data_IF_757142553197
#
_entry.id   IF_757142553197
#
_cell.length_a   1.000
_cell.length_b   1.000
_cell.length_c   1.000
_cell.angle_alpha   90.00
_cell.angle_beta   90.00
_cell.angle_gamma   90.00
#
_symmetry.space_group_name_H-M   'P 1'
#
loop_
_entity.id
_entity.type
_entity.pdbx_description
1 polymer ?
#
# COMPACT_ATOMS: atom_id res chain seq x y z
N UNK A 1 -23.80 69.53 -39.42
CA UNK A 1 -24.85 68.59 -39.29
C UNK A 1 -24.25 67.26 -38.79
N UNK A 2 -25.32 67.68 -37.29
CA UNK A 2 -24.59 65.87 -36.71
C UNK A 2 -25.66 65.69 -36.30
N UNK A 3 -26.08 63.79 -36.39
CA UNK A 3 -27.19 63.50 -36.00
C UNK A 3 -26.67 62.30 -34.75
N UNK A 4 -27.25 62.93 -33.68
CA UNK A 4 -27.36 62.10 -32.29
C UNK A 4 -28.48 60.96 -32.19
N UNK A 5 -27.75 59.82 -32.09
CA UNK A 5 -28.53 58.45 -32.15
C UNK A 5 -28.68 58.20 -30.71
N UNK A 6 -30.44 58.42 -30.39
CA UNK A 6 -30.45 58.31 -28.66
C UNK A 6 -30.74 56.64 -28.54
N UNK A 7 -29.57 56.31 -27.50
CA UNK A 7 -30.37 54.75 -26.98
C UNK A 7 -31.44 55.01 -26.17
N UNK A 8 -32.39 53.57 -25.71
CA UNK A 8 -33.69 53.33 -25.67
C UNK A 8 -33.17 52.82 -23.94
N UNK A 9 -33.82 53.52 -23.23
CA UNK A 9 -33.44 53.70 -21.51
C UNK A 9 -34.52 52.16 -21.37
N UNK A 10 -33.73 51.22 -20.26
CA UNK A 10 -33.95 49.85 -20.20
C UNK A 10 -34.64 50.32 -18.80
N UNK A 11 -36.24 49.65 -18.59
CA UNK A 11 -36.80 49.64 -17.15
C UNK A 11 -36.70 48.58 -16.22
N UNK A 12 -36.96 49.10 -14.49
CA UNK A 12 -35.96 48.47 -13.80
C UNK A 12 -36.56 46.80 -13.52
N UNK A 13 -35.55 46.47 -12.87
CA UNK A 13 -36.14 44.65 -12.64
C UNK A 13 -36.33 44.51 -11.56
N UNK A 14 -37.43 44.24 -11.10
CA UNK A 14 -38.46 44.01 -9.76
C UNK A 14 -37.22 42.91 -9.21
N UNK A 15 -37.25 43.63 -7.78
CA UNK A 15 -35.82 42.82 -6.49
C UNK A 15 -37.10 41.62 -5.83
N UNK A 16 -36.73 40.71 -5.88
CA UNK A 16 -36.78 39.67 -5.41
C UNK A 16 -36.37 39.36 -4.29
N UNK A 17 -36.90 39.63 -3.11
CA UNK A 17 -35.91 39.39 -1.74
C UNK A 17 -36.34 37.71 -1.13
N UNK A 18 -35.56 36.89 -1.48
CA UNK A 18 -35.12 35.83 -1.24
C UNK A 18 -35.01 35.39 0.32
N UNK A 19 -35.69 34.99 1.38
CA UNK A 19 -34.99 35.13 3.04
C UNK A 19 -34.61 33.64 2.43
N UNK A 20 -33.39 33.59 3.02
CA UNK A 20 -32.52 31.97 2.95
C UNK A 20 -32.68 31.92 4.35
N UNK A 21 -33.51 31.07 4.45
CA UNK A 21 -33.48 29.92 6.16
C UNK A 21 -32.13 29.22 5.82
N UNK A 22 -31.21 28.81 6.60
CA UNK A 22 -30.54 28.04 6.41
C UNK A 22 -30.68 27.14 7.28
N UNK A 23 -31.86 26.05 6.77
CA UNK A 23 -31.85 24.84 7.86
C UNK A 23 -30.51 23.73 7.72
N UNK A 24 -29.50 24.10 9.01
CA UNK A 24 -28.88 23.02 9.03
C UNK A 24 -29.15 21.35 9.55
N UNK A 25 -29.08 20.66 8.37
CA UNK A 25 -29.57 19.02 8.40
C UNK A 25 -27.91 18.73 8.77
N UNK A 26 -27.79 18.33 9.91
CA UNK A 26 -27.00 17.46 10.33
C UNK A 26 -27.31 15.69 9.63
N UNK A 27 -25.96 16.01 8.58
CA UNK A 27 -26.46 14.60 7.63
C UNK A 27 -25.91 13.12 8.86
N UNK A 28 -26.79 12.75 9.90
CA UNK A 28 -26.65 11.12 10.06
C UNK A 28 -26.09 10.34 8.69
N UNK A 29 -24.91 9.67 9.03
CA UNK A 29 -24.31 8.76 7.94
C UNK A 29 -25.73 8.01 8.07
N UNK A 30 -26.12 7.17 6.57
CA UNK A 30 -27.26 6.56 6.44
C UNK A 30 -26.87 5.06 6.95
N UNK A 31 -27.63 4.92 7.86
CA UNK A 31 -27.30 3.12 8.60
C UNK A 31 -26.91 2.08 7.66
N UNK A 32 -25.94 1.35 7.66
CA UNK A 32 -25.45 0.47 6.58
C UNK A 32 -26.74 -0.35 6.27
N UNK A 33 -26.90 -0.68 4.82
CA UNK A 33 -28.01 -2.14 5.13
C UNK A 33 -27.92 -2.90 5.94
N UNK A 34 -29.09 -3.55 6.29
CA UNK A 34 -28.91 -4.84 6.88
C UNK A 34 -28.40 -5.74 6.12
N UNK A 35 -27.52 -6.58 6.82
CA UNK A 35 -26.85 -7.29 5.49
C UNK A 35 -27.45 -8.09 5.16
N UNK A 36 -28.34 -8.33 3.50
CA UNK A 36 -28.76 -9.12 2.91
C UNK A 36 -28.17 -10.57 3.20
N UNK A 37 -27.95 -11.80 3.32
CA UNK A 37 -27.43 -13.04 3.20
C UNK A 37 -26.13 -12.87 2.52
N UNK A 38 -25.14 -12.82 3.31
CA UNK A 38 -24.15 -12.15 2.49
C UNK A 38 -23.22 -13.71 1.90
N UNK A 39 -23.21 -13.67 1.28
CA UNK A 39 -22.69 -15.47 0.38
C UNK A 39 -21.89 -15.59 1.73
N UNK A 40 -22.04 -17.13 2.61
CA UNK A 40 -21.12 -17.22 3.50
C UNK A 40 -19.86 -17.26 3.27
N UNK A 41 -19.49 -17.76 1.89
CA UNK A 41 -18.16 -18.29 1.29
C UNK A 41 -17.35 -17.16 0.97
N UNK A 42 -18.01 -15.50 0.92
CA UNK A 42 -17.30 -14.56 1.03
C UNK A 42 -16.45 -14.47 1.62
N UNK A 43 -16.53 -14.14 2.82
CA UNK A 43 -15.86 -13.91 3.96
C UNK A 43 -14.85 -14.84 4.00
N UNK A 44 -14.17 -15.92 4.28
CA UNK A 44 -13.19 -16.88 4.26
C UNK A 44 -11.81 -16.59 2.83
N UNK A 45 -12.84 -16.40 2.08
CA UNK A 45 -12.26 -15.92 0.68
C UNK A 45 -11.74 -14.40 1.01
N UNK A 46 -12.34 -13.82 1.54
CA UNK A 46 -11.90 -12.55 1.64
C UNK A 46 -10.13 -12.49 2.47
N UNK A 47 -10.55 -13.22 3.51
CA UNK A 47 -9.71 -13.44 4.46
C UNK A 47 -8.46 -13.89 4.16
N UNK A 48 -8.60 -14.86 3.06
CA UNK A 48 -7.83 -15.67 2.32
C UNK A 48 -6.25 -14.42 1.78
N UNK A 49 -7.16 -13.64 1.37
CA UNK A 49 -6.03 -12.48 0.94
C UNK A 49 -5.49 -11.41 1.30
N UNK A 50 -6.70 -10.84 2.80
CA UNK A 50 -6.62 -9.89 3.75
C UNK A 50 -5.53 -10.27 4.87
N UNK A 51 -5.52 -11.44 5.25
CA UNK A 51 -4.57 -11.59 6.33
C UNK A 51 -3.17 -11.56 5.96
N UNK A 52 -3.14 -12.41 5.11
CA UNK A 52 -1.21 -12.42 4.72
C UNK A 52 -0.65 -10.85 4.19
N UNK A 53 -1.82 -10.14 3.66
CA UNK A 53 -1.35 -8.68 3.49
C UNK A 53 -1.85 -7.72 5.01
N UNK A 54 -2.26 -7.76 5.72
CA UNK A 54 -1.96 -7.24 6.97
C UNK A 54 -1.01 -7.85 7.50
N UNK A 55 -0.56 -9.27 7.61
CA UNK A 55 0.73 -9.52 8.50
C UNK A 55 1.85 -9.06 7.93
N UNK A 56 2.03 -9.21 6.61
CA UNK A 56 3.58 -8.15 5.91
C UNK A 56 3.12 -7.15 5.99
N UNK A 57 2.43 -6.17 5.98
CA UNK A 57 2.03 -4.58 6.64
C UNK A 57 2.63 -4.73 8.18
N UNK A 58 1.92 -5.01 8.91
CA UNK A 58 2.12 -5.51 10.28
C UNK A 58 3.67 -5.27 10.58
N UNK A 59 4.25 -6.72 10.04
CA UNK A 59 5.89 -6.72 10.25
C UNK A 59 6.88 -6.27 9.31
N UNK A 60 5.92 -4.87 8.80
CA UNK A 60 7.24 -3.95 8.61
C UNK A 60 7.06 -2.46 9.88
N UNK A 61 5.91 -2.61 10.17
CA UNK A 61 5.65 -1.42 11.00
C UNK A 61 6.54 -1.74 12.36
N UNK A 62 6.50 -3.38 12.94
CA UNK A 62 7.11 -3.48 13.71
C UNK A 62 8.42 -2.85 14.07
N UNK A 63 8.89 -2.44 14.92
CA UNK A 63 10.22 -1.29 14.53
C UNK A 63 11.66 -1.87 14.45
N UNK A 64 11.70 -1.08 13.19
CA UNK A 64 13.34 -1.02 13.52
C UNK A 64 13.57 -0.07 13.72
N UNK A 65 13.47 0.31 15.31
CA UNK A 65 13.50 1.19 16.02
C UNK A 65 14.70 0.92 16.77
N UNK A 66 16.24 0.63 16.71
CA UNK A 66 16.82 1.43 15.92
C UNK A 66 17.94 0.78 15.93
N UNK A 67 19.14 1.01 14.79
CA UNK A 67 20.31 0.25 14.41
C UNK A 67 21.75 -0.16 15.37
N UNK A 68 22.22 -1.09 14.57
CA UNK A 68 23.64 -1.38 15.14
C UNK A 68 23.93 -2.28 16.10
N UNK A 69 23.42 -3.74 16.23
CA UNK A 69 24.27 -4.86 16.42
C UNK A 69 23.76 -6.03 15.54
N UNK A 70 24.03 -5.99 14.13
CA UNK A 70 23.38 -7.06 12.99
C UNK A 70 24.33 -7.74 12.39
N UNK A 71 25.80 -7.56 12.99
CA UNK A 71 26.74 -8.21 11.96
C UNK A 71 27.26 -9.99 12.44
N UNK A 72 26.24 -10.02 13.57
CA UNK A 72 26.61 -12.08 13.58
C UNK A 72 25.54 -12.95 13.67
N UNK A 73 24.41 -12.27 13.13
CA UNK A 73 23.32 -13.34 12.48
C UNK A 73 22.59 -13.21 11.14
N UNK A 74 23.70 -13.20 10.58
CA UNK A 74 23.67 -13.30 8.49
C UNK A 74 23.81 -14.42 8.44
N UNK A 75 23.07 -15.64 8.08
CA UNK A 75 22.98 -17.26 7.72
C UNK A 75 22.54 -18.14 8.80
N UNK A 76 21.20 -18.27 8.31
CA UNK A 76 20.88 -19.69 8.02
C UNK A 76 19.27 -20.11 8.11
N UNK A 77 18.58 -19.36 7.49
CA UNK A 77 16.99 -19.71 6.87
C UNK A 77 16.54 -19.57 6.11
N UNK A 78 16.61 -20.44 4.85
CA UNK A 78 15.49 -20.34 4.07
C UNK A 78 14.50 -21.72 4.51
N UNK A 79 13.26 -21.42 3.88
CA UNK A 79 12.45 -22.59 4.03
C UNK A 79 11.19 -22.47 5.58
N UNK A 80 9.91 -21.95 5.25
CA UNK A 80 9.02 -22.89 5.64
C UNK A 80 9.15 -22.71 7.40
N UNK A 81 8.35 -22.14 7.92
CA UNK A 81 6.50 -22.89 8.44
C UNK A 81 6.48 -23.67 9.47
N UNK A 82 7.32 -24.20 10.31
CA UNK A 82 7.05 -24.97 11.02
C UNK A 82 7.61 -24.88 12.43
N UNK A 83 8.51 -23.79 12.89
CA UNK A 83 9.26 -23.95 14.18
C UNK A 83 9.16 -22.51 14.99
N UNK A 84 8.34 -21.57 15.33
CA UNK A 84 7.69 -20.76 16.09
C UNK A 84 7.78 -21.22 17.39
N UNK A 85 7.79 -22.46 17.51
CA UNK A 85 7.54 -23.00 18.94
C UNK A 85 8.82 -23.82 19.38
N UNK A 86 10.02 -23.65 18.43
CA UNK A 86 10.96 -24.69 18.86
C UNK A 86 12.60 -23.46 18.93
N UNK A 87 11.97 -22.29 18.78
CA UNK A 87 13.31 -21.40 19.30
C UNK A 87 13.17 -20.70 20.79
N UNK A 88 12.04 -20.85 21.02
CA UNK A 88 12.16 -20.22 22.60
C UNK A 88 12.44 -21.46 23.40
N UNK A 89 12.25 -23.10 23.52
CA UNK A 89 12.31 -23.90 23.54
C UNK A 89 13.59 -24.62 23.71
N UNK A 90 14.36 -24.03 22.40
CA UNK A 90 15.82 -24.40 22.08
C UNK A 90 16.76 -23.70 23.13
N UNK A 91 16.64 -22.60 23.36
CA UNK A 91 17.52 -21.45 24.29
C UNK A 91 17.24 -21.37 25.42
N UNK A 92 16.12 -22.33 25.85
CA UNK A 92 16.16 -22.87 27.66
C UNK A 92 16.16 -24.44 27.92
N UNK A 93 16.20 -25.00 26.44
CA UNK A 93 16.56 -26.92 26.75
C UNK A 93 18.29 -27.10 26.50
N UNK A 94 18.66 -25.88 25.65
CA UNK A 94 20.30 -25.94 25.77
C UNK A 94 20.63 -25.39 26.93
N UNK A 95 20.13 -24.51 28.01
CA UNK A 95 20.76 -23.86 29.01
C UNK A 95 20.39 -25.28 30.47
N UNK A 96 19.00 -26.00 30.18
CA UNK A 96 18.93 -26.90 31.04
C UNK A 96 19.55 -28.10 30.97
N UNK A 97 19.72 -28.46 29.73
CA UNK A 97 20.76 -29.58 29.10
C UNK A 97 22.16 -29.67 29.09
N UNK A 98 22.87 -28.73 29.13
CA UNK A 98 23.96 -28.22 29.32
C UNK A 98 24.69 -28.22 30.78
N UNK A 99 23.93 -28.74 31.98
CA UNK A 99 24.08 -29.03 33.38
C UNK A 99 24.30 -30.08 33.49
N UNK A 100 23.72 -31.43 32.46
CA UNK A 100 24.34 -32.46 32.06
C UNK A 100 24.98 -33.37 31.17
N UNK A 101 25.54 -32.62 30.67
CA UNK A 101 26.43 -32.86 28.77
C UNK A 101 27.71 -32.67 29.16
N UNK A 102 28.95 -32.30 30.27
CA UNK A 102 30.16 -33.12 30.35
C UNK A 102 31.01 -31.93 28.85
N UNK A 103 30.88 -30.99 28.32
CA UNK A 103 31.32 -30.37 27.45
C UNK A 103 31.38 -28.77 27.65
N UNK A 104 32.73 -28.09 28.25
CA UNK A 104 32.86 -26.96 28.66
C UNK A 104 32.96 -26.14 27.23
N UNK A 105 32.18 -25.50 26.99
CA UNK A 105 32.38 -24.46 26.12
C UNK A 105 32.16 -23.15 26.82
N UNK A 106 33.73 -22.03 26.89
CA UNK A 106 33.30 -21.13 27.80
C UNK A 106 32.00 -20.03 27.28
N UNK A 107 31.70 -20.54 28.12
CA UNK A 107 30.20 -19.57 28.22
C UNK A 107 30.67 -17.69 28.30
N UNK A 108 30.45 -17.13 27.69
CA UNK A 108 30.57 -16.14 27.30
C UNK A 108 29.77 -15.69 28.20
N UNK A 109 29.38 -14.34 29.18
CA UNK A 109 29.15 -13.85 30.29
C UNK A 109 27.17 -13.48 29.20
N UNK A 110 26.34 -14.38 29.86
CA UNK A 110 24.97 -14.15 28.90
C UNK A 110 24.53 -13.10 29.81
N UNK A 111 24.66 -12.08 29.10
CA UNK A 111 24.08 -10.41 29.60
C UNK A 111 22.67 -10.60 29.91
N UNK A 112 21.87 -11.11 30.77
CA UNK A 112 20.77 -11.26 31.25
C UNK A 112 20.07 -9.92 31.10
N UNK A 113 20.63 -8.90 30.95
CA UNK A 113 19.87 -7.46 30.43
C UNK A 113 19.43 -7.25 29.41
N UNK A 114 20.28 -7.84 28.35
CA UNK A 114 20.11 -8.41 26.71
C UNK A 114 19.06 -9.53 25.99
N UNK A 115 19.76 -10.47 27.27
CA UNK A 115 18.32 -11.66 27.26
C UNK A 115 16.66 -10.93 27.27
N UNK A 116 16.97 -10.48 28.81
CA UNK A 116 15.33 -9.68 28.86
C UNK A 116 15.06 -9.27 27.86
N UNK A 117 15.59 -8.00 27.04
CA UNK A 117 14.85 -7.13 26.27
C UNK A 117 14.65 -7.84 25.10
N UNK A 118 15.39 -8.70 24.83
CA UNK A 118 15.42 -9.58 23.10
C UNK A 118 13.87 -10.21 23.46
N UNK A 119 13.48 -10.69 24.61
CA UNK A 119 12.60 -11.11 25.31
C UNK A 119 11.14 -10.60 25.45
N UNK A 120 11.33 -9.35 25.95
CA UNK A 120 10.08 -8.29 26.33
C UNK A 120 9.98 -7.39 24.97
N UNK A 121 10.97 -7.40 24.20
CA UNK A 121 10.32 -7.04 22.39
C UNK A 121 9.98 -8.13 21.46
N UNK A 122 10.04 -9.52 21.81
CA UNK A 122 9.72 -10.37 20.89
C UNK A 122 8.05 -10.79 21.85
N UNK A 123 8.05 -10.78 22.71
CA UNK A 123 6.65 -10.79 23.50
C UNK A 123 6.15 -9.47 22.84
N UNK A 124 6.09 -7.99 22.75
CA UNK A 124 5.24 -7.11 22.12
C UNK A 124 5.37 -7.10 20.54
N UNK A 125 6.00 -7.89 20.04
CA UNK A 125 6.05 -8.00 18.58
C UNK A 125 4.51 -9.36 18.72
N UNK A 126 4.45 -10.58 19.61
CA UNK A 126 3.48 -11.49 19.50
C UNK A 126 1.96 -10.78 20.13
N UNK A 127 2.62 -10.17 20.69
CA UNK A 127 0.93 -8.98 21.42
C UNK A 127 0.20 -8.29 20.35
N UNK A 128 1.23 -7.67 19.31
CA UNK A 128 0.72 -6.74 18.68
C UNK A 128 0.42 -7.62 17.30
N UNK A 129 0.97 -8.86 16.82
CA UNK A 129 0.62 -9.04 16.03
C UNK A 129 -0.54 -10.23 16.19
N UNK A 130 -0.49 -10.77 17.29
CA UNK A 130 -2.47 -11.41 17.42
C UNK A 130 -3.44 -10.32 17.77
N UNK A 131 -3.23 -8.63 18.14
CA UNK A 131 -4.03 -7.76 18.29
C UNK A 131 -4.42 -7.30 16.90
N UNK A 132 -3.33 -7.38 15.74
CA UNK A 132 -3.44 -7.11 14.12
C UNK A 132 -4.54 -8.08 13.17
N UNK A 133 -4.01 -9.53 13.98
CA UNK A 133 -5.32 -10.76 13.20
C UNK A 133 -6.37 -10.59 13.70
N UNK A 134 -7.05 -10.72 14.81
CA UNK A 134 -8.01 -10.42 15.68
C UNK A 134 -8.78 -9.24 15.44
N UNK A 135 -8.16 -8.14 14.92
CA UNK A 135 -9.09 -6.68 14.31
C UNK A 135 -9.04 -7.30 13.18
N UNK A 136 -8.27 -7.66 12.21
CA UNK A 136 -8.60 -8.22 10.74
C UNK A 136 -9.60 -9.15 10.67
N UNK A 137 -9.28 -10.13 11.72
CA UNK A 137 -10.60 -11.06 10.86
C UNK A 137 -12.21 -10.34 11.50
N UNK A 138 -12.29 -9.53 12.74
CA UNK A 138 -13.45 -8.83 13.07
C UNK A 138 -13.72 -7.82 12.34
N UNK A 139 -12.76 -7.43 11.43
CA UNK A 139 -13.00 -6.02 10.67
C UNK A 139 -13.57 -6.39 9.30
N UNK A 140 -13.32 -8.29 8.85
CA UNK A 140 -13.32 -8.16 7.13
C UNK A 140 -14.94 -8.07 6.98
N UNK A 141 -15.49 -8.42 7.65
CA UNK A 141 -17.33 -8.27 7.08
C UNK A 141 -17.81 -6.97 7.21
N UNK A 142 -16.99 -5.88 7.64
CA UNK A 142 -17.66 -4.47 7.97
C UNK A 142 -16.94 -3.85 6.38
N UNK A 143 -15.39 -4.38 6.05
CA UNK A 143 -14.74 -4.26 5.20
C UNK A 143 -15.61 -4.32 3.53
N UNK A 144 -15.67 -5.82 3.35
CA UNK A 144 -16.27 -6.45 2.50
C UNK A 144 -17.76 -5.46 1.96
N UNK A 145 -18.83 -5.69 3.64
CA UNK A 145 -19.79 -4.80 3.04
C UNK A 145 -19.70 -3.19 2.35
N UNK A 146 -18.66 -2.85 3.19
CA UNK A 146 -18.58 -1.55 2.49
C UNK A 146 -17.88 -1.40 0.99
N UNK A 147 -17.15 -2.57 0.65
CA UNK A 147 -16.85 -2.81 -0.74
C UNK A 147 -18.34 -3.22 -1.76
N UNK A 148 -19.57 -3.99 -1.16
CA UNK A 148 -20.27 -3.82 -1.90
C UNK A 148 -21.54 -2.72 -1.99
N UNK A 149 -21.32 -2.19 -0.91
CA UNK A 149 -21.59 -0.68 -0.64
C UNK A 149 -21.28 0.22 -2.26
N UNK A 150 -20.19 0.27 -2.37
CA UNK A 150 -19.34 1.06 -2.96
C UNK A 150 -19.88 0.85 -4.50
N UNK A 151 -19.80 -0.46 -4.69
CA UNK A 151 -20.07 -1.60 -6.05
C UNK A 151 -21.81 -1.36 -6.35
N UNK A 152 -22.93 -1.26 -5.36
CA UNK A 152 -24.25 -0.85 -5.12
C UNK A 152 -24.71 0.40 -6.02
N UNK A 153 -23.67 1.33 -5.06
CA UNK A 153 -24.02 3.06 -5.50
C UNK A 153 -23.44 3.20 -6.91
N UNK A 154 -22.65 2.18 -7.40
CA UNK A 154 -22.24 2.32 -8.63
C UNK A 154 -22.98 1.98 -9.98
N UNK A 155 -23.43 0.66 -9.41
CA UNK A 155 -24.55 0.38 -10.04
C UNK A 155 -25.73 1.43 -10.10
N UNK A 156 -26.04 2.00 -8.94
CA UNK A 156 -27.41 2.82 -9.23
C UNK A 156 -27.31 4.35 -9.86
N UNK A 157 -25.91 4.58 -9.98
CA UNK A 157 -25.24 5.48 -10.89
C UNK A 157 -25.43 5.02 -12.73
N UNK A 158 -25.82 3.95 -12.78
CA UNK A 158 -25.57 3.60 -14.00
C UNK A 158 -24.19 3.51 -14.68
N UNK A 159 -23.15 3.22 -13.91
CA UNK A 159 -22.17 3.26 -14.22
C UNK A 159 -21.68 1.82 -14.42
N UNK A 160 -21.86 0.95 -15.86
CA UNK A 160 -21.80 -0.30 -16.18
C UNK A 160 -20.47 -0.37 -17.11
N UNK A 161 -19.30 -1.01 -16.05
CA UNK A 161 -18.11 -1.25 -17.02
C UNK A 161 -17.52 -2.01 -15.90
N UNK A 162 -16.17 -2.00 -16.34
CA UNK A 162 -14.92 -2.62 -15.73
C UNK A 162 -14.66 -1.58 -14.55
N UNK A 163 -14.58 -2.11 -13.03
CA UNK A 163 -14.27 -1.43 -11.92
C UNK A 163 -12.70 -0.77 -12.46
N UNK A 164 -12.39 0.24 -12.48
CA UNK A 164 -11.67 1.42 -12.84
C UNK A 164 -10.89 1.80 -11.22
N UNK A 165 -9.46 2.40 -11.79
CA UNK A 165 -8.73 3.20 -10.59
C UNK A 165 -9.91 4.61 -9.66
N UNK A 166 -10.47 4.95 -11.09
CA UNK A 166 -11.44 6.08 -10.15
C UNK A 166 -12.37 5.76 -9.40
N UNK A 167 -12.94 4.50 -9.84
CA UNK A 167 -14.33 3.97 -8.76
C UNK A 167 -13.20 3.49 -7.56
N UNK A 168 -12.22 2.97 -7.24
CA UNK A 168 -11.73 2.15 -6.68
C UNK A 168 -11.41 3.63 -5.73
N UNK A 169 -10.61 4.84 -6.36
CA UNK A 169 -10.48 5.71 -5.00
C UNK A 169 -11.60 6.90 -4.91
N UNK A 170 -12.90 7.05 -5.18
CA UNK A 170 -13.93 7.32 -4.81
C UNK A 170 -14.45 5.84 -3.54
N UNK A 171 -14.34 5.26 -4.03
CA UNK A 171 -14.62 4.03 -2.49
C UNK A 171 -13.76 3.84 -1.91
N UNK A 172 -12.40 4.45 -1.97
CA UNK A 172 -11.29 4.62 -0.61
C UNK A 172 -11.58 5.02 0.64
N UNK A 173 -12.24 6.12 0.21
CA UNK A 173 -12.52 7.61 1.47
C UNK A 173 -13.82 6.88 2.27
N UNK A 174 -14.19 6.02 1.86
CA UNK A 174 -15.71 5.44 2.57
C UNK A 174 -14.98 4.42 3.08
N UNK A 175 -14.24 3.29 2.38
CA UNK A 175 -13.44 2.21 2.66
C UNK A 175 -12.44 2.62 4.20
N UNK A 176 -11.93 3.60 4.30
CA UNK A 176 -10.57 4.04 4.95
C UNK A 176 -11.28 4.58 6.10
N UNK A 177 -13.06 5.12 6.10
CA UNK A 177 -13.43 5.52 7.24
C UNK A 177 -14.18 4.46 7.76
N UNK A 178 -14.58 3.13 7.44
CA UNK A 178 -15.24 2.08 8.16
C UNK A 178 -14.12 1.34 8.62
N UNK A 179 -12.97 1.21 8.24
CA UNK A 179 -11.92 0.40 8.72
C UNK A 179 -11.37 1.00 10.28
N UNK A 180 -11.32 2.51 9.79
CA UNK A 180 -11.19 3.18 11.18
C UNK A 180 -11.90 3.00 12.53
N UNK A 181 -13.37 3.15 11.90
CA UNK A 181 -14.60 2.94 13.02
C UNK A 181 -14.66 1.52 13.49
N UNK A 182 -14.22 0.64 12.85
CA UNK A 182 -14.25 -0.91 12.95
C UNK A 182 -12.78 -0.90 14.03
N UNK A 183 -11.86 -0.21 13.80
CA UNK A 183 -10.49 -0.56 14.53
C UNK A 183 -10.77 0.28 15.96
N UNK A 184 -11.29 1.23 16.24
CA UNK A 184 -11.26 1.83 17.72
C UNK A 184 -12.65 1.61 18.40
N UNK A 185 -13.44 0.43 17.75
CA UNK A 185 -14.25 -0.32 18.32
C UNK A 185 -13.53 -1.68 18.65
N UNK A 186 -13.41 -2.37 17.86
CA UNK A 186 -12.57 -3.24 17.71
C UNK A 186 -11.57 -3.74 18.89
N UNK A 187 -10.73 -2.71 18.84
CA UNK A 187 -9.16 -2.72 19.94
C UNK A 187 -9.32 -2.96 21.34
N UNK A 188 -10.10 -2.10 21.82
CA UNK A 188 -9.80 -2.75 23.64
C UNK A 188 -10.34 -4.25 23.85
N UNK A 189 -11.51 -4.73 23.34
CA UNK A 189 -11.02 -6.06 23.41
C UNK A 189 -10.27 -7.37 23.26
N UNK A 190 -9.63 -7.06 21.78
CA UNK A 190 -8.42 -7.61 20.98
C UNK A 190 -7.15 -7.39 22.01
N UNK A 191 -6.79 -6.13 22.12
CA UNK A 191 -5.88 -5.82 23.27
C UNK A 191 -6.06 -6.54 24.18
N UNK A 192 -7.32 -6.85 24.92
CA UNK A 192 -7.09 -7.98 26.31
C UNK A 192 -7.34 -8.96 26.00
N UNK A 193 -7.65 -9.84 24.99
CA UNK A 193 -7.17 -10.76 24.54
C UNK A 193 -5.87 -11.49 24.47
N UNK A 194 -5.48 -11.06 23.78
CA UNK A 194 -3.66 -10.83 23.56
C UNK A 194 -3.38 -10.49 24.84
N UNK A 195 -3.02 -9.54 25.64
CA UNK A 195 -2.73 -9.12 26.67
C UNK A 195 -2.95 -10.75 27.72
N UNK A 196 -4.53 -11.16 27.70
CA UNK A 196 -4.61 -12.23 28.92
C UNK A 196 -3.87 -13.64 28.18
N UNK A 197 -3.81 -13.90 26.96
CA UNK A 197 -3.15 -14.74 26.51
C UNK A 197 -1.85 -14.75 26.66
N UNK A 198 -0.76 -13.39 26.83
CA UNK A 198 0.33 -13.48 27.27
C UNK A 198 0.26 -13.68 28.51
N UNK A 199 -0.15 -12.77 29.57
CA UNK A 199 -0.37 -12.93 30.78
C UNK A 199 -0.71 -14.12 31.69
N UNK A 200 -0.57 -15.15 31.10
CA UNK A 200 -1.34 -16.97 31.24
C UNK A 200 0.38 -17.23 32.12
N UNK A 201 1.22 -16.85 30.73
CA UNK A 201 2.43 -17.02 30.51
C UNK A 201 3.56 -16.54 31.47
N UNK A 202 2.78 -15.33 32.44
CA UNK A 202 3.36 -14.28 33.02
C UNK A 202 3.53 -14.64 34.57
N UNK A 203 2.03 -15.96 34.62
CA UNK A 203 1.60 -15.97 36.21
C UNK A 203 0.78 -14.60 36.57
N UNK A 204 0.56 -13.86 36.11
CA UNK A 204 0.03 -12.67 36.70
C UNK A 204 -1.37 -13.21 36.99
N UNK A 205 -1.98 -13.19 38.22
CA UNK A 205 -3.49 -13.33 38.55
C UNK A 205 -4.44 -12.04 38.34
N UNK A 206 -3.86 -10.63 38.12
CA UNK A 206 -4.88 -9.44 37.60
C UNK A 206 -4.87 -8.95 36.32
N UNK A 207 -5.04 -9.57 35.52
CA UNK A 207 -5.08 -9.79 33.89
C UNK A 207 -6.28 -9.97 33.58
N UNK A 208 -7.23 -10.22 34.41
CA UNK A 208 -9.15 -10.69 34.11
C UNK A 208 -9.37 -9.34 34.29
N UNK A 209 -9.04 -8.50 35.20
CA UNK A 209 -10.12 -7.01 35.52
C UNK A 209 -9.75 -5.94 34.83
N UNK A 210 -8.88 -5.99 34.13
CA UNK A 210 -8.18 -4.90 33.18
C UNK A 210 -8.79 -4.48 31.85
N UNK A 211 -9.60 -3.42 31.95
CA UNK A 211 -10.35 -3.10 30.64
C UNK A 211 -9.33 -2.11 30.23
N UNK A 212 -8.65 -2.34 29.01
CA UNK A 212 -7.90 -1.09 28.55
C UNK A 212 -8.70 0.26 27.80
N UNK A 213 -8.54 1.66 28.47
CA UNK A 213 -8.83 2.45 27.73
C UNK A 213 -8.09 2.89 26.31
N UNK A 214 -9.11 3.51 25.76
CA UNK A 214 -8.81 3.31 24.18
C UNK A 214 -8.09 4.89 24.17
N UNK A 215 -8.32 5.38 24.63
CA UNK A 215 -8.09 7.00 25.10
C UNK A 215 -6.74 7.16 25.62
N UNK A 216 -6.06 6.32 25.99
CA UNK A 216 -5.11 6.40 26.73
C UNK A 216 -3.72 6.30 25.22
N UNK A 217 -3.52 7.46 25.62
CA UNK A 217 -1.90 7.64 24.65
C UNK A 217 -0.95 7.01 24.36
N UNK A 218 -0.75 5.91 24.79
CA UNK A 218 0.24 4.74 24.94
C UNK A 218 -0.52 3.56 24.31
N UNK A 219 -1.88 3.45 24.68
CA UNK A 219 -2.45 2.03 23.92
C UNK A 219 -2.67 2.53 22.36
N UNK A 220 -3.25 3.97 22.20
CA UNK A 220 -3.42 4.65 20.79
C UNK A 220 -1.90 4.23 20.05
N UNK A 221 -0.82 4.69 20.58
CA UNK A 221 0.47 4.62 20.06
C UNK A 221 0.99 3.25 19.90
N UNK A 222 0.95 2.14 20.50
CA UNK A 222 1.34 1.13 20.84
C UNK A 222 0.64 0.00 19.99
N UNK A 223 -0.96 -0.04 20.08
CA UNK A 223 -1.83 -1.22 18.96
C UNK A 223 -2.48 -0.53 18.24
N UNK A 224 -3.45 0.66 18.69
CA UNK A 224 -4.65 1.31 17.88
C UNK A 224 -3.56 1.93 16.04
N UNK A 225 -2.75 2.85 16.48
CA UNK A 225 -2.44 3.10 15.15
C UNK A 225 -1.37 2.37 14.56
N UNK A 226 -0.71 1.31 14.99
CA UNK A 226 0.30 0.23 14.11
C UNK A 226 -0.90 -0.77 13.39
N UNK A 227 -2.14 -1.08 13.99
CA UNK A 227 -2.63 -2.15 13.69
C UNK A 227 -3.84 -1.19 13.02
N UNK A 228 -4.06 0.43 12.52
CA UNK A 228 -4.91 1.21 11.45
C UNK A 228 -3.96 0.81 10.73
N UNK A 229 -3.10 1.47 10.88
CA UNK A 229 -1.59 1.30 9.27
C UNK A 229 -1.78 -0.20 8.64
N UNK A 230 -1.37 -1.07 9.38
CA UNK A 230 -1.39 -2.21 9.23
C UNK A 230 -2.63 -3.02 8.30
N UNK A 231 -3.59 -2.57 8.69
CA UNK A 231 -5.40 -2.84 8.17
C UNK A 231 -5.41 -1.63 7.00
N UNK A 232 -5.44 -0.61 6.94
CA UNK A 232 -5.09 0.01 5.83
C UNK A 232 -4.10 -0.65 4.32
N UNK A 233 -3.36 -0.22 4.76
CA UNK A 233 -1.93 -1.28 4.17
C UNK A 233 -2.66 -2.28 3.43
N UNK A 234 -2.97 -3.42 4.05
CA UNK A 234 -3.42 -5.05 4.02
C UNK A 234 -4.66 -4.61 2.62
N UNK A 235 -5.54 -3.82 3.15
CA UNK A 235 -7.01 -3.85 2.39
C UNK A 235 -6.58 -2.99 0.95
N UNK A 236 -5.59 -2.25 1.08
CA UNK A 236 -5.48 -0.90 0.15
C UNK A 236 -4.38 -1.87 -1.10
N UNK A 237 -3.95 -2.86 -0.59
CA UNK A 237 -3.14 -4.03 -1.18
C UNK A 237 -4.18 -4.81 -2.07
N UNK A 238 -4.96 -5.23 -1.50
CA UNK A 238 -5.90 -6.55 -2.17
C UNK A 238 -7.19 -5.88 -2.59
N UNK A 239 -7.70 -4.21 -2.83
CA UNK A 239 -8.12 -3.60 -3.25
C UNK A 239 -8.88 -4.00 -4.18
N UNK A 240 -7.96 -4.33 -5.50
CA UNK A 240 -8.84 -4.58 -6.77
C UNK A 240 -9.48 -6.24 -6.66
N UNK A 241 -9.07 -7.12 -6.17
CA UNK A 241 -9.13 -8.36 -5.72
C UNK A 241 -10.31 -8.41 -5.07
N UNK A 242 -10.67 -7.77 -4.22
CA UNK A 242 -11.54 -7.28 -3.44
C UNK A 242 -12.70 -6.80 -4.43
N UNK A 243 -12.99 -5.80 -5.02
CA UNK A 243 -13.59 -5.34 -6.27
C UNK A 243 -13.70 -6.06 -7.01
N UNK A 244 -12.68 -7.14 -7.99
CA UNK A 244 -12.80 -8.57 -8.90
C UNK A 244 -14.01 -9.75 -7.67
N UNK A 245 -13.65 -9.91 -6.65
CA UNK A 245 -14.65 -10.98 -5.92
C UNK A 245 -16.25 -10.38 -5.77
N UNK A 246 -16.10 -9.24 -5.58
CA UNK A 246 -17.60 -8.44 -5.10
C UNK A 246 -18.42 -7.87 -6.35
N UNK A 247 -17.96 -7.85 -7.89
CA UNK A 247 -18.42 -7.09 -8.84
C UNK A 247 -18.72 -8.74 -9.85
N UNK A 248 -18.16 -9.82 -9.44
CA UNK A 248 -17.86 -11.05 -10.46
C UNK A 248 -17.45 -10.83 -11.67
N UNK A 249 -17.22 -9.15 -11.73
CA UNK A 249 -16.40 -9.44 -13.22
C UNK A 249 -14.89 -9.42 -12.42
N UNK A 250 -14.03 -10.00 -13.50
CA UNK A 250 -12.47 -9.90 -13.47
C UNK A 250 -12.39 -8.46 -13.49
N UNK A 251 -11.59 -8.68 -12.43
CA UNK A 251 -10.83 -7.10 -12.60
C UNK A 251 -9.88 -7.34 -13.95
N UNK A 252 -10.19 -6.91 -14.61
CA UNK A 252 -9.22 -6.88 -16.15
C UNK A 252 -7.81 -5.99 -15.80
N UNK A 253 -7.06 -6.95 -15.90
CA UNK A 253 -5.85 -6.08 -15.43
C UNK A 253 -5.80 -4.99 -16.89
N UNK A 254 -6.03 -3.60 -16.26
CA UNK A 254 -5.94 -2.46 -17.07
C UNK A 254 -4.90 -2.75 -18.05
N UNK A 255 -4.99 -3.05 -19.33
CA UNK A 255 -3.74 -3.19 -20.68
C UNK A 255 -2.65 -1.46 -19.87
N UNK A 256 -2.12 -1.83 -19.80
CA UNK A 256 -0.58 -1.13 -18.92
C UNK A 256 -0.02 -0.64 -20.37
N UNK A 257 -0.46 -1.19 -21.35
CA UNK A 257 -0.07 -0.74 -22.84
C UNK A 257 0.42 1.04 -22.59
N UNK A 258 1.31 1.22 -23.15
CA UNK A 258 1.77 2.80 -23.33
C UNK A 258 2.25 2.60 -24.36
N UNK A 259 1.75 3.85 -25.43
CA UNK A 259 2.79 4.21 -26.62
C UNK A 259 3.21 5.10 -26.93
N UNK A 260 4.56 5.56 -27.61
CA UNK A 260 5.43 6.24 -27.71
C UNK A 260 4.49 8.08 -27.84
N UNK A 261 3.35 7.80 -28.75
CA UNK A 261 2.87 8.93 -28.99
C UNK A 261 1.73 9.55 -27.84
N UNK A 262 1.57 8.99 -26.73
CA UNK A 262 1.04 9.33 -25.38
C UNK A 262 1.76 9.56 -24.35
N UNK A 263 2.99 9.39 -24.69
CA UNK A 263 3.83 10.15 -23.94
C UNK A 263 4.50 11.58 -24.83
N UNK A 264 4.51 11.66 -25.79
CA UNK A 264 4.69 13.04 -26.72
C UNK A 264 3.49 13.59 -26.74
N UNK A 265 2.00 13.54 -27.29
CA UNK A 265 0.81 13.95 -27.65
C UNK A 265 0.41 14.51 -26.18
N UNK A 266 -0.24 13.17 -25.91
CA UNK A 266 -1.41 13.99 -24.82
C UNK A 266 -0.45 13.70 -23.63
N UNK A 267 0.61 13.35 -23.03
CA UNK A 267 1.37 13.01 -21.75
C UNK A 267 1.19 13.11 -20.36
N UNK A 268 -0.67 12.95 -20.35
CA UNK A 268 -1.29 12.45 -19.21
C UNK A 268 -1.72 10.63 -19.38
N UNK A 269 -1.57 10.18 -18.39
CA UNK A 269 -1.99 8.70 -18.53
C UNK A 269 -2.99 8.39 -17.86
N UNK A 270 -3.68 7.61 -17.89
CA UNK A 270 -4.65 6.74 -17.52
C UNK A 270 -4.88 7.07 -15.47
N UNK A 271 -3.70 6.45 -14.94
CA UNK A 271 -3.87 6.94 -13.66
C UNK A 271 -3.44 8.79 -13.29
N UNK A 272 -3.76 9.36 -13.94
CA UNK A 272 -3.81 11.11 -14.18
C UNK A 272 -2.26 11.39 -13.81
N UNK A 273 -1.22 10.32 -13.70
CA UNK A 273 0.24 10.59 -13.94
C UNK A 273 0.39 11.71 -15.29
N UNK A 274 1.33 12.51 -15.11
CA UNK A 274 1.97 13.10 -16.69
C UNK A 274 3.27 12.73 -16.61
N UNK A 275 3.53 12.02 -17.84
CA UNK A 275 4.87 11.50 -18.04
C UNK A 275 5.18 12.01 -19.53
N UNK A 276 6.08 13.34 -20.13
CA UNK A 276 6.85 13.94 -20.92
C UNK A 276 7.78 12.79 -21.52
N UNK A 277 7.81 11.98 -22.94
CA UNK A 277 9.10 11.95 -23.72
C UNK A 277 9.44 13.21 -24.23
N UNK A 278 10.51 13.30 -24.23
CA UNK A 278 11.24 14.44 -24.60
C UNK A 278 11.79 14.10 -25.96
N UNK A 279 12.80 15.00 -26.95
CA UNK A 279 13.03 14.52 -28.20
C UNK A 279 14.13 13.90 -27.64
N UNK A 280 14.45 13.05 -28.52
CA UNK A 280 15.49 11.94 -28.52
C UNK A 280 16.68 12.72 -29.38
N UNK A 281 17.61 12.54 -28.46
CA UNK A 281 18.97 13.11 -28.59
C UNK A 281 19.75 12.13 -28.92
N UNK A 282 20.89 11.91 -29.79
CA UNK A 282 21.44 11.12 -30.56
C UNK A 282 23.02 10.86 -29.48
N UNK A 283 23.03 9.52 -29.94
CA UNK A 283 24.85 9.38 -28.64
C UNK A 283 25.80 9.12 -29.87
N UNK A 284 26.89 8.92 -29.23
CA UNK A 284 28.28 9.11 -29.79
C UNK A 284 28.60 7.25 -30.25
N UNK A 285 27.71 6.46 -29.53
CA UNK A 285 27.35 5.02 -30.22
C UNK A 285 26.07 4.89 -30.61
N UNK A 286 26.15 4.39 -31.71
CA UNK A 286 25.08 3.92 -32.46
C UNK A 286 24.33 2.46 -31.88
N UNK A 287 25.15 1.84 -30.88
CA UNK A 287 24.79 0.20 -30.53
C UNK A 287 24.34 0.55 -29.17
N UNK A 288 24.38 1.75 -28.85
CA UNK A 288 23.68 2.05 -27.07
C UNK A 288 22.43 3.28 -26.84
N UNK A 289 21.54 2.30 -26.15
CA UNK A 289 20.67 3.26 -25.64
C UNK A 289 20.74 4.47 -24.14
N UNK A 290 20.62 4.96 -24.13
CA UNK A 290 20.20 6.06 -23.09
C UNK A 290 18.67 5.84 -22.45
N UNK A 291 18.35 5.59 -20.98
CA UNK A 291 17.32 5.88 -21.21
C UNK A 291 17.49 6.83 -19.77
N UNK A 292 16.69 8.10 -19.43
CA UNK A 292 16.81 8.78 -18.50
C UNK A 292 15.57 9.08 -17.73
N UNK A 293 15.50 9.30 -16.66
CA UNK A 293 13.79 9.88 -15.96
C UNK A 293 14.41 10.72 -15.39
N UNK A 294 13.58 11.83 -15.02
CA UNK A 294 13.38 13.11 -13.78
C UNK A 294 12.80 13.37 -13.67
N UNK A 295 12.53 13.92 -12.64
CA UNK A 295 11.16 14.51 -11.75
C UNK A 295 11.03 15.82 -11.67
N UNK A 296 9.85 16.17 -11.94
CA UNK A 296 9.12 17.31 -11.27
C UNK A 296 10.37 18.12 -9.86
N UNK A 297 10.43 19.21 -9.74
CA UNK A 297 11.43 19.44 -8.50
C UNK A 297 10.18 19.07 -7.24
N UNK A 298 9.09 19.16 -7.54
CA UNK A 298 7.74 18.97 -6.12
C UNK A 298 7.48 17.60 -5.87
N UNK A 299 8.26 16.45 -6.55
CA UNK A 299 7.99 15.11 -6.43
C UNK A 299 8.21 14.53 -5.54
N UNK A 300 8.06 14.26 -4.22
CA UNK A 300 8.66 13.13 -3.11
C UNK A 300 8.55 11.66 -3.16
N UNK A 301 7.82 11.06 -3.88
CA UNK A 301 7.48 9.47 -4.44
C UNK A 301 8.59 9.75 -4.85
N UNK A 302 9.12 7.94 -4.74
CA UNK A 302 9.42 7.22 -5.39
C UNK A 302 8.97 6.60 -7.14
N UNK A 303 9.51 6.99 -8.00
CA UNK A 303 9.58 6.64 -9.18
C UNK A 303 10.42 5.65 -10.10
N UNK A 304 10.27 5.03 -10.64
CA UNK A 304 10.87 4.25 -11.51
C UNK A 304 11.05 3.84 -13.20
N UNK A 305 12.24 3.45 -13.98
CA UNK A 305 11.97 2.51 -14.74
C UNK A 305 12.32 1.43 -15.09
N UNK A 306 11.85 0.30 -15.10
CA UNK A 306 12.59 -0.77 -15.39
C UNK A 306 12.63 -1.48 -16.89
N UNK A 307 13.81 -2.24 -17.44
CA UNK A 307 14.45 -2.06 -18.32
C UNK A 307 14.18 -3.87 -18.47
N UNK A 308 13.17 -4.06 -19.24
CA UNK A 308 12.93 -5.53 -19.34
C UNK A 308 13.17 -6.19 -20.87
N UNK A 309 13.49 -7.47 -20.76
CA UNK A 309 13.62 -8.24 -22.68
C UNK A 309 12.12 -8.81 -22.71
N UNK A 310 12.40 -9.49 -23.53
CA UNK A 310 10.93 -10.18 -24.27
C UNK A 310 10.12 -11.10 -23.39
N UNK A 311 10.80 -11.59 -22.17
CA UNK A 311 10.78 -12.74 -21.83
C UNK A 311 10.37 -11.68 -20.27
N UNK A 312 10.02 -10.57 -20.21
CA UNK A 312 10.05 -10.17 -18.50
C UNK A 312 11.13 -10.27 -17.95
N UNK A 313 12.47 -10.69 -18.48
CA UNK A 313 13.90 -10.47 -17.61
C UNK A 313 14.38 -9.50 -17.52
N UNK A 314 15.02 -9.10 -16.58
CA UNK A 314 15.37 -8.05 -15.87
C UNK A 314 17.04 -7.55 -16.57
N UNK A 315 16.64 -6.35 -17.63
CA UNK A 315 18.26 -5.21 -17.95
C UNK A 315 18.80 -5.10 -17.09
N UNK A 316 18.05 -4.03 -16.59
CA UNK A 316 18.35 -2.84 -15.92
C UNK A 316 17.24 -1.98 -14.92
N UNK A 317 17.10 -1.07 -14.31
CA UNK A 317 16.73 -0.31 -13.20
C UNK A 317 17.36 1.00 -12.85
N UNK A 318 16.08 2.11 -13.31
CA UNK A 318 16.75 3.26 -12.61
C UNK A 318 15.58 3.93 -11.72
N UNK A 319 15.98 4.54 -10.58
CA UNK A 319 14.74 4.82 -9.59
C UNK A 319 15.15 6.71 -9.75
N UNK A 320 14.09 7.18 -8.71
CA UNK A 320 14.97 8.74 -8.35
C UNK A 320 13.39 8.74 -7.57
N UNK A 321 14.08 9.85 -6.01
CA UNK A 321 13.30 9.57 -5.04
C UNK A 321 13.54 11.04 -4.52
N UNK A 322 13.13 11.69 -3.54
CA UNK A 322 13.37 12.80 -2.57
C UNK A 322 14.62 13.99 -3.22
N UNK A 323 15.66 13.98 -2.98
CA UNK A 323 16.39 14.50 -3.22
C UNK A 323 17.24 14.52 -4.25
N UNK A 324 17.07 12.98 -5.17
CA UNK A 324 17.76 12.59 -6.35
C UNK A 324 16.41 12.81 -7.22
N UNK A 325 16.46 14.01 -8.16
CA UNK A 325 15.79 14.37 -9.30
C UNK A 325 16.03 13.47 -10.57
N UNK A 326 16.67 12.86 -11.19
CA UNK A 326 17.44 12.08 -12.15
C UNK A 326 17.76 11.18 -11.96
N UNK A 327 17.96 10.12 -12.90
CA UNK A 327 19.22 9.16 -12.77
C UNK A 327 19.29 8.97 -14.68
N UNK A 328 19.99 7.99 -14.78
CA UNK A 328 20.08 7.18 -16.03
C UNK A 328 20.88 5.95 -16.21
N UNK A 329 20.45 5.48 -17.05
CA UNK A 329 21.46 4.42 -17.56
C UNK A 329 21.42 3.65 -19.16
N UNK A 330 22.75 3.70 -19.19
CA UNK A 330 23.22 3.04 -20.72
C UNK A 330 23.32 1.51 -20.64
N UNK A 331 22.26 0.91 -21.60
CA UNK A 331 22.29 -0.60 -22.01
C UNK A 331 22.46 -0.70 -23.59
N UNK A 332 23.19 -1.69 -23.84
CA UNK A 332 23.45 -1.95 -25.69
C UNK A 332 21.80 -2.12 -26.75
N UNK A 333 21.82 -1.86 -27.70
CA UNK A 333 20.64 -1.68 -28.04
C UNK A 333 19.69 -3.16 -28.55
N UNK A 334 21.03 -4.31 -28.41
CA UNK A 334 20.59 -5.19 -28.85
C UNK A 334 20.16 -6.58 -27.50
N UNK A 335 20.41 -6.01 -26.07
CA UNK A 335 19.72 -6.31 -25.41
C UNK A 335 18.12 -5.94 -25.07
N UNK A 336 17.59 -4.51 -25.41
CA UNK A 336 16.67 -4.05 -25.02
C UNK A 336 15.71 -4.16 -26.63
N UNK A 337 16.59 -4.10 -27.44
CA UNK A 337 15.48 -4.50 -28.89
C UNK A 337 14.88 -5.53 -29.30
N UNK A 338 15.88 -6.34 -29.06
CA UNK A 338 16.20 -8.28 -29.64
C UNK A 338 15.42 -9.20 -28.84
N UNK A 339 14.32 -9.37 -28.71
CA UNK A 339 13.44 -9.81 -29.68
C UNK A 339 12.32 -9.28 -29.23
N UNK A 340 12.13 -8.37 -28.21
CA UNK A 340 11.12 -7.56 -27.95
C UNK A 340 11.01 -6.85 -26.84
N UNK A 341 12.21 -6.32 -26.09
CA UNK A 341 12.26 -5.92 -24.69
C UNK A 341 10.99 -4.70 -24.57
N UNK A 342 10.97 -4.40 -23.12
CA UNK A 342 10.08 -3.35 -22.91
C UNK A 342 10.85 -2.33 -22.11
N UNK A 343 9.59 -1.08 -21.83
CA UNK A 343 10.02 -0.29 -20.46
C UNK A 343 9.02 -0.29 -19.56
N UNK A 344 9.03 -0.82 -18.38
CA UNK A 344 7.79 -0.63 -17.15
C UNK A 344 8.42 0.34 -16.84
N UNK A 345 7.24 1.60 -16.37
CA UNK A 345 7.71 2.52 -15.35
C UNK A 345 6.74 2.53 -14.53
N UNK A 346 7.62 2.70 -13.22
CA UNK A 346 6.88 1.79 -11.77
C UNK A 346 6.72 3.27 -10.92
N UNK A 347 5.73 3.40 -10.20
CA UNK A 347 6.34 3.92 -9.00
C UNK A 347 5.94 3.80 -7.33
N UNK A 348 5.92 4.46 -6.44
CA UNK A 348 5.97 3.64 -5.09
C UNK A 348 4.34 4.01 -4.88
N UNK A 349 3.67 3.14 -4.71
CA UNK A 349 2.25 3.10 -3.83
C UNK A 349 2.57 3.04 -2.29
N UNK A 350 1.53 3.05 -1.66
CA UNK A 350 1.35 3.29 -0.26
C UNK A 350 2.70 2.13 0.46
N UNK A 351 2.97 2.57 1.67
CA UNK A 351 4.23 1.82 2.00
C UNK A 351 5.05 1.13 1.48
N UNK A 352 5.56 1.95 0.35
CA UNK A 352 7.36 1.77 -0.24
C UNK A 352 7.13 0.70 -1.35
N UNK A 353 5.96 0.09 -1.39
CA UNK A 353 5.59 -1.02 -2.63
C UNK A 353 6.19 -0.04 -3.98
N UNK A 354 7.06 -0.79 -4.83
CA UNK A 354 7.25 -0.54 -6.48
C UNK A 354 6.26 -0.87 -7.21
N UNK A 355 5.61 -0.66 -8.02
CA UNK A 355 4.00 -1.06 -9.09
C UNK A 355 4.30 -0.59 -10.26
N UNK A 356 4.86 -1.70 -11.20
CA UNK A 356 4.53 -1.15 -12.76
C UNK A 356 3.16 -0.85 -12.57
N UNK A 357 3.02 -0.06 -13.53
CA UNK A 357 2.65 1.46 -13.51
C UNK A 357 1.67 1.30 -15.24
N UNK A 358 2.89 1.28 -15.54
CA UNK A 358 2.49 1.69 -17.15
C UNK A 358 3.81 0.94 -18.04
N UNK A 359 3.39 0.23 -19.57
CA UNK A 359 4.42 -0.53 -19.74
C UNK A 359 4.71 0.09 -21.22
N UNK A 360 6.00 0.84 -21.34
CA UNK A 360 5.59 0.95 -23.21
C UNK A 360 6.31 -0.13 -23.80
N UNK A 361 5.95 -0.68 -24.81
CA UNK A 361 5.87 -1.97 -26.06
C UNK A 361 6.81 -1.82 -26.77
N UNK A 362 7.24 -2.36 -27.59
CA UNK A 362 8.67 -2.20 -28.49
C UNK A 362 8.08 -2.00 -29.57
N UNK A 363 7.08 -1.22 -29.90
CA UNK A 363 6.35 -0.72 -31.16
C UNK A 363 6.40 0.83 -31.28
N UNK A 364 7.34 1.02 -30.33
CA UNK A 364 8.11 2.29 -30.63
C UNK A 364 9.05 2.61 -30.10
N UNK A 365 10.00 1.14 -30.03
CA UNK A 365 11.26 1.79 -29.23
C UNK A 365 12.85 1.36 -30.27
N UNK A 366 12.41 0.49 -31.25
CA UNK A 366 13.17 1.16 -32.31
C UNK A 366 14.15 2.19 -32.76
N UNK A 367 13.35 3.09 -32.93
CA UNK A 367 13.57 4.52 -32.44
C UNK A 367 14.41 5.50 -31.50
N UNK A 368 14.86 4.25 -30.17
CA UNK A 368 15.85 4.67 -29.59
C UNK A 368 16.92 4.18 -29.85
N UNK A 369 17.57 3.29 -30.65
CA UNK A 369 19.06 2.91 -30.98
C UNK A 369 20.04 3.73 -31.46
N UNK A 370 21.09 4.19 -30.75
CA UNK A 370 22.07 5.07 -30.70
C UNK A 370 20.99 6.08 -30.31
N UNK A 371 20.31 6.35 -29.58
CA UNK A 371 19.75 7.32 -28.89
C UNK A 371 19.37 7.55 -27.96
N UNK A 372 19.36 8.50 -26.58
CA UNK A 372 18.89 9.19 -25.48
C UNK A 372 17.55 8.95 -25.45
N UNK A 373 16.93 8.53 -24.71
CA UNK A 373 15.69 8.62 -24.27
C UNK A 373 15.49 9.48 -23.19
N UNK A 374 14.54 10.69 -22.67
CA UNK A 374 14.73 11.57 -21.52
C UNK A 374 13.38 11.59 -21.13
N UNK A 375 12.42 11.19 -20.25
CA UNK A 375 11.46 11.00 -19.60
C UNK A 375 10.96 11.64 -18.60
N UNK A 376 10.34 12.88 -18.58
CA UNK A 376 9.67 13.70 -17.42
C UNK A 376 8.80 13.29 -16.74
N UNK A 377 8.50 12.99 -15.59
CA UNK A 377 7.58 12.53 -14.92
C UNK A 377 6.89 13.93 -13.86
N UNK A 378 6.23 14.53 -14.42
CA UNK A 378 5.87 16.02 -13.75
C UNK A 378 4.72 16.40 -12.96
N UNK A 379 3.45 15.07 -13.16
CA UNK A 379 2.43 15.30 -11.98
C UNK A 379 1.96 13.55 -11.99
N UNK A 380 1.38 13.62 -10.78
CA UNK A 380 0.89 12.33 -10.36
C UNK A 380 -0.63 12.55 -10.87
#
# INVERSE_FOLDING_TARGET
MATATQAPRRAPRPSTTATRTTRSTATTAPAAPAASEMDDDLVPRFLNFLLPAVTAAAGHLVPKIAPQVGGAIGGLFGGNGAQIGSGVGGAIGNVVGGLFGGRAVAAAPLDVMLANEQLSRALDEQQTMQVVTTITQQCAPAVLAAVQQTMADRSARGETGDVDDETMERGWGFLTSVIADEVIKLAPAAIQAATKALGSVVGSRDVDEFTPLVVDTEMTQRFVLPTLQSLVTGVQQVLPQLFTLVSGSRATPRDTGISWQDLQATKRLWDNDNIAAQDLQPLDNPDEIEIVLELAPHKTWWKGIQLQDDNGGFIAEIGVQDRTKTASVRVRADQLLSPGGYLVFMKAKAFGVHTGMYRLATGGLDQLRGHRAHFFWYAD
#
